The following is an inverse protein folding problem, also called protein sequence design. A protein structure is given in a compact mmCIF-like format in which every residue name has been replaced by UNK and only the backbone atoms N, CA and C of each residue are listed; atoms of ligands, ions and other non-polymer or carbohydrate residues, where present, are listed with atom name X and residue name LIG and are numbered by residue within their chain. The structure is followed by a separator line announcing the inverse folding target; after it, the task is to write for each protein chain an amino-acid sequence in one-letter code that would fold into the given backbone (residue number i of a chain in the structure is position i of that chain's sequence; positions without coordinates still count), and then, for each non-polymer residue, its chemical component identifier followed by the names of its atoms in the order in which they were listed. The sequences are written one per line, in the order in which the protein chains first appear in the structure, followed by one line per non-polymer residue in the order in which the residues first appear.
data_IF_776858119175
#
_entry.id   IF_776858119175
#
_cell.length_a   1.000
_cell.length_b   1.000
_cell.length_c   1.000
_cell.angle_alpha   90.00
_cell.angle_beta   90.00
_cell.angle_gamma   90.00
#
_symmetry.space_group_name_H-M   'P 1'
#
loop_
_entity.id
_entity.type
_entity.pdbx_description
1 polymer ?
#
# COMPACT_ATOMS: atom_id res chain seq x y z
N UNK A 1 15.36 0.73 -9.31
CA UNK A 1 14.45 0.57 -8.16
C UNK A 1 14.93 2.11 -7.72
N UNK A 2 14.35 2.90 -7.60
CA UNK A 2 14.56 4.18 -6.59
C UNK A 2 14.11 4.05 -4.79
N UNK A 3 14.40 4.97 -4.53
CA UNK A 3 14.12 5.09 -3.15
C UNK A 3 12.91 5.92 -3.02
N UNK A 4 12.07 5.77 -1.96
CA UNK A 4 10.52 6.82 -1.54
C UNK A 4 11.30 8.61 -1.64
N UNK A 5 12.20 8.91 -1.14
CA UNK A 5 12.83 10.11 -0.93
C UNK A 5 13.47 10.61 -2.27
N UNK A 6 13.71 9.67 -3.50
CA UNK A 6 14.64 10.06 -4.40
C UNK A 6 13.05 10.39 -5.59
N UNK A 7 11.80 10.67 -5.19
CA UNK A 7 10.93 10.80 -5.54
C UNK A 7 10.53 12.57 -6.01
N UNK A 8 11.66 12.95 -5.35
CA UNK A 8 11.89 14.86 -5.54
C UNK A 8 13.09 14.79 -6.09
N UNK A 9 12.99 14.02 -7.23
CA UNK A 9 13.92 14.49 -8.61
C UNK A 9 13.02 14.52 -9.75
N UNK A 10 13.75 15.92 -9.83
CA UNK A 10 13.22 16.88 -11.16
C UNK A 10 13.28 15.83 -12.46
N UNK A 11 14.36 14.89 -12.91
CA UNK A 11 14.38 14.05 -13.74
C UNK A 11 13.33 13.11 -14.46
N UNK A 12 12.67 12.56 -13.29
CA UNK A 12 11.72 11.16 -12.48
C UNK A 12 10.44 11.67 -13.56
N UNK A 13 10.21 11.41 -14.83
CA UNK A 13 8.48 11.20 -15.47
C UNK A 13 7.51 11.12 -14.62
N UNK A 14 7.72 9.27 -14.49
CA UNK A 14 6.70 8.43 -14.49
C UNK A 14 6.91 7.12 -13.34
N UNK A 15 5.90 6.12 -12.54
CA UNK A 15 6.50 5.06 -12.09
C UNK A 15 6.25 4.11 -13.70
N UNK A 16 7.41 3.02 -13.41
CA UNK A 16 7.22 2.25 -14.69
C UNK A 16 7.15 0.81 -13.90
N UNK A 17 5.79 -0.16 -13.41
CA UNK A 17 5.51 -0.96 -13.02
C UNK A 17 4.89 -1.74 -14.07
N UNK A 18 5.09 -3.09 -14.02
CA UNK A 18 5.09 -4.41 -15.03
C UNK A 18 3.24 -3.53 -14.94
N UNK A 19 2.77 -2.86 -14.62
CA UNK A 19 0.69 -3.24 -14.42
C UNK A 19 0.00 -1.53 -14.41
N UNK A 20 -0.77 -1.40 -15.28
CA UNK A 20 -1.02 0.21 -14.45
C UNK A 20 -1.65 0.33 -13.14
N UNK A 21 -2.49 -0.69 -12.72
CA UNK A 21 -2.81 -0.56 -11.18
C UNK A 21 -1.86 -0.32 -10.61
N UNK A 22 -0.30 -1.02 -10.99
CA UNK A 22 0.58 -0.71 -10.13
C UNK A 22 0.92 0.77 -9.97
N UNK A 23 0.98 1.03 -10.98
CA UNK A 23 1.48 2.20 -11.52
C UNK A 23 0.55 3.55 -10.54
N UNK A 24 -0.54 3.23 -10.84
CA UNK A 24 -1.15 4.20 -10.01
C UNK A 24 -1.45 3.89 -8.55
N UNK A 25 -1.10 3.35 -7.96
CA UNK A 25 -0.95 2.59 -6.51
C UNK A 25 0.20 3.56 -6.02
N UNK A 26 1.45 2.88 -6.94
CA UNK A 26 2.56 3.95 -6.70
C UNK A 26 2.23 5.19 -6.47
N UNK A 27 1.87 6.08 -7.07
CA UNK A 27 1.54 7.61 -6.57
C UNK A 27 0.82 8.07 -5.33
N UNK A 28 0.11 7.01 -5.52
CA UNK A 28 -0.76 7.33 -4.08
C UNK A 28 -0.06 6.47 -3.30
N UNK A 29 0.74 5.76 -3.22
CA UNK A 29 2.34 5.54 -1.38
C UNK A 29 2.93 6.63 -1.60
N UNK A 30 3.52 7.42 -2.90
CA UNK A 30 4.20 8.52 -2.88
C UNK A 30 3.69 10.02 -2.24
N UNK A 31 2.17 9.91 -2.77
CA UNK A 31 1.43 10.49 -2.12
C UNK A 31 1.42 10.69 -0.19
N UNK A 32 0.76 9.56 -0.62
CA UNK A 32 1.04 9.16 1.25
C UNK A 32 1.67 9.22 2.35
N UNK A 33 2.99 9.05 1.71
CA UNK A 33 4.19 8.90 2.65
C UNK A 33 4.55 10.93 2.67
N UNK A 34 4.44 11.43 1.57
CA UNK A 34 4.49 12.91 2.00
C UNK A 34 3.79 13.33 2.48
N UNK A 35 2.46 12.93 2.78
CA UNK A 35 1.74 13.57 3.63
C UNK A 35 1.79 12.92 5.27
N UNK A 36 2.40 11.60 4.91
CA UNK A 36 2.49 11.31 5.91
C UNK A 36 3.92 11.80 6.98
N UNK A 37 4.90 12.36 6.33
CA UNK A 37 6.43 12.83 6.97
C UNK A 37 6.28 14.28 7.23
N UNK A 38 6.08 14.67 5.85
CA UNK A 38 6.06 16.44 5.55
C UNK A 38 5.11 17.02 4.78
N UNK A 39 3.96 16.70 5.34
CA UNK A 39 2.70 17.56 4.87
C UNK A 39 2.98 19.03 4.73
N UNK A 40 2.53 19.62 3.33
CA UNK A 40 2.38 21.38 3.53
C UNK A 40 1.03 21.31 5.24
N UNK A 41 1.56 22.52 5.75
CA UNK A 41 0.98 22.91 6.95
C UNK A 41 -0.58 23.90 5.92
N UNK A 42 -0.06 24.66 5.38
CA UNK A 42 -1.26 25.17 4.82
C UNK A 42 -1.27 25.74 3.06
N UNK A 43 -1.81 26.21 2.47
CA UNK A 43 -1.88 27.32 1.24
C UNK A 43 -0.04 27.69 1.12
N UNK A 44 0.18 28.63 1.74
CA UNK A 44 1.13 29.09 1.58
C UNK A 44 2.53 28.26 1.43
N UNK A 45 2.62 27.44 2.79
CA UNK A 45 3.55 26.32 2.63
C UNK A 45 3.44 25.64 1.52
N UNK A 46 2.23 25.28 0.77
CA UNK A 46 2.43 24.42 -0.44
C UNK A 46 3.13 25.07 -1.20
N UNK A 47 2.78 26.65 -1.83
CA UNK A 47 3.37 26.94 -2.54
C UNK A 47 4.54 27.42 -2.18
N UNK A 48 5.17 27.77 -1.37
CA UNK A 48 6.54 27.34 -0.81
C UNK A 48 7.75 26.77 -1.27
N UNK A 49 7.16 25.47 -1.02
CA UNK A 49 7.68 24.02 -1.39
C UNK A 49 7.65 23.35 -2.77
N UNK A 50 7.14 23.72 -3.82
CA UNK A 50 6.86 22.89 -5.19
C UNK A 50 8.04 22.63 -5.22
N UNK A 51 9.45 22.83 -5.40
CA UNK A 51 10.61 22.95 -5.89
C UNK A 51 10.79 21.71 -4.92
N UNK A 52 11.14 20.38 -5.42
CA UNK A 52 11.46 18.89 -4.33
C UNK A 52 13.23 19.46 -3.96
N UNK A 53 12.80 18.79 -2.75
CA UNK A 53 13.82 18.67 -1.81
C UNK A 53 14.02 17.38 -1.17
N UNK A 54 14.63 16.39 -2.16
CA UNK A 54 15.49 15.25 -1.04
C UNK A 54 16.18 14.94 -0.47
N UNK A 55 16.49 15.66 0.23
CA UNK A 55 17.85 15.95 1.62
C UNK A 55 16.23 16.29 3.09
N UNK A 56 15.63 16.96 2.88
CA UNK A 56 14.41 17.39 3.82
C UNK A 56 13.66 15.93 3.59
N UNK A 57 13.27 15.51 2.36
CA UNK A 57 12.28 14.05 2.65
C UNK A 57 12.77 12.98 2.63
N UNK A 58 14.13 12.77 2.90
CA UNK A 58 14.77 11.72 3.49
C UNK A 58 14.99 11.87 5.00
N UNK A 59 15.20 13.33 5.36
CA UNK A 59 15.15 12.98 6.81
C UNK A 59 13.73 12.88 7.37
N UNK A 60 12.64 13.38 6.66
CA UNK A 60 11.54 13.05 7.41
C UNK A 60 11.19 11.86 7.23
N UNK A 61 11.22 10.94 6.10
CA UNK A 61 10.77 9.27 5.97
C UNK A 61 11.54 8.69 6.93
N UNK A 62 13.36 9.35 7.33
CA UNK A 62 14.11 7.94 7.80
C UNK A 62 13.44 7.67 9.30
N UNK A 63 12.46 8.59 10.25
CA UNK A 63 11.69 8.06 11.25
C UNK A 63 11.04 7.15 11.34
N UNK A 64 10.08 6.80 9.75
CA UNK A 64 9.10 5.57 9.50
C UNK A 64 9.53 4.26 8.45
N UNK A 65 10.88 4.27 8.52
CA UNK A 65 11.76 3.09 7.79
C UNK A 65 10.83 2.30 8.63
N UNK A 66 11.16 2.03 9.87
CA UNK A 66 10.97 0.39 10.25
C UNK A 66 10.08 0.10 10.23
N UNK A 67 8.69 0.97 10.07
CA UNK A 67 7.19 0.60 9.78
C UNK A 67 7.05 -0.33 8.57
N UNK A 68 8.04 0.01 7.40
CA UNK A 68 8.33 -0.34 6.17
C UNK A 68 9.13 -1.71 5.70
N UNK A 69 9.49 -2.66 6.86
CA UNK A 69 10.29 -3.74 6.41
C UNK A 69 9.02 -4.60 6.10
N UNK A 70 9.58 -5.28 4.80
CA UNK A 70 8.64 -6.01 4.05
C UNK A 70 8.19 -7.66 4.84
N UNK A 71 9.41 -7.93 5.25
CA UNK A 71 10.12 -9.27 5.86
C UNK A 71 10.60 -8.57 7.57
N UNK A 72 10.65 -10.28 8.28
CA UNK A 72 11.16 -10.14 9.46
C UNK A 72 10.16 -10.04 11.02
N UNK A 73 10.80 -10.17 12.27
CA UNK A 73 10.07 -10.58 13.15
C UNK A 73 8.78 -9.45 14.09
N UNK A 74 8.99 -8.32 13.01
CA UNK A 74 8.28 -6.83 13.80
C UNK A 74 7.31 -6.56 13.00
N UNK A 75 6.85 -5.75 13.15
CA UNK A 75 5.48 -5.01 12.21
C UNK A 75 6.43 -5.08 10.51
N UNK A 76 5.26 -5.80 9.71
CA UNK A 76 5.46 -5.94 8.61
C UNK A 76 4.52 -4.84 7.90
N UNK A 77 5.14 -4.54 6.27
CA UNK A 77 4.52 -3.19 5.36
C UNK A 77 3.16 -3.96 5.04
N UNK A 78 2.09 -3.88 5.24
CA UNK A 78 0.89 -3.68 4.99
C UNK A 78 0.59 -5.09 5.28
N UNK A 79 0.73 -5.75 6.64
CA UNK A 79 0.30 -6.82 6.70
C UNK A 79 0.09 -7.28 8.26
N UNK A 80 -0.59 -8.17 8.35
CA UNK A 80 -1.00 -7.95 9.89
C UNK A 80 -0.40 -8.14 10.57
N UNK A 81 -0.09 -7.86 12.16
CA UNK A 81 0.77 -7.83 12.79
C UNK A 81 0.68 -9.13 13.95
N UNK A 82 -0.34 -9.56 13.88
CA UNK A 82 -0.69 -10.97 14.33
C UNK A 82 0.54 -12.39 13.87
N UNK A 83 0.94 -12.87 14.32
CA UNK A 83 0.99 -13.98 13.35
C UNK A 83 -0.04 -14.95 12.90
N UNK A 84 -0.42 -15.24 11.78
CA UNK A 84 -1.51 -15.85 11.23
C UNK A 84 -1.27 -17.02 11.17
N UNK A 85 -1.39 -18.21 11.52
CA UNK A 85 -1.46 -19.63 11.89
C UNK A 85 -1.64 -19.98 9.92
N UNK A 86 -0.77 -20.89 9.35
CA UNK A 86 -0.75 -21.85 8.40
C UNK A 86 -2.22 -22.63 8.89
N UNK A 87 -3.67 -22.36 8.48
CA UNK A 87 -4.74 -23.12 9.10
C UNK A 87 -4.95 -24.38 8.42
N UNK A 88 -3.16 -25.14 8.68
CA UNK A 88 -3.63 -26.49 8.03
C UNK A 88 -3.33 -26.77 6.60
N UNK A 89 -3.67 -25.77 5.88
CA UNK A 89 -3.67 -25.57 4.69
C UNK A 89 -1.94 -24.85 4.02
N UNK A 90 -1.66 -25.03 2.73
CA UNK A 90 -0.72 -24.86 2.41
C UNK A 90 -0.64 -23.43 2.02
N UNK A 91 0.37 -22.46 2.10
CA UNK A 91 0.02 -20.93 1.69
C UNK A 91 -0.68 -21.06 -0.26
N UNK A 92 -1.32 -19.30 0.53
CA UNK A 92 -1.95 -19.52 -1.34
C UNK A 92 -0.90 -18.98 -2.20
N UNK A 93 -0.88 -19.14 -3.40
CA UNK A 93 0.12 -18.42 -4.45
C UNK A 93 0.40 -17.06 -3.84
N UNK A 94 1.33 -16.70 -4.59
CA UNK A 94 1.54 -14.80 -5.00
C UNK A 94 0.41 -14.32 -5.91
N UNK A 95 -0.02 -14.40 -6.98
CA UNK A 95 -1.60 -14.57 -7.45
C UNK A 95 -2.51 -13.98 -6.65
N UNK A 96 -2.58 -14.24 -5.66
CA UNK A 96 -3.61 -13.32 -4.77
C UNK A 96 -3.34 -12.23 -4.56
N UNK A 97 -2.39 -11.44 -4.40
CA UNK A 97 -1.76 -10.25 -4.18
C UNK A 97 -2.73 -9.48 -5.48
N UNK A 98 -2.75 -9.79 -6.25
CA UNK A 98 -3.52 -9.65 -7.19
C UNK A 98 -5.18 -9.39 -7.69
N UNK A 99 -5.40 -8.55 -7.58
CA UNK A 99 -7.13 -7.95 -7.90
C UNK A 99 -7.96 -8.57 -8.74
N UNK A 100 -7.44 -9.12 -10.06
CA UNK A 100 -7.59 -9.53 -11.12
C UNK A 100 -7.30 -11.79 -11.62
N UNK A 101 -6.57 -11.99 -10.12
CA UNK A 101 -6.63 -13.09 -10.17
C UNK A 101 -8.25 -13.77 -9.30
N UNK A 102 -8.16 -14.96 -9.83
CA UNK A 102 -9.45 -15.67 -9.34
C UNK A 102 -9.03 -16.29 -7.84
N UNK A 103 -10.18 -16.08 -7.00
CA UNK A 103 -10.60 -16.23 -5.96
C UNK A 103 -10.29 -17.48 -5.35
N UNK A 104 -10.57 -18.30 -4.09
CA UNK A 104 -10.86 -19.49 -3.47
C UNK A 104 -12.08 -20.34 -4.09
N UNK A 105 -13.18 -19.08 -4.36
CA UNK A 105 -14.43 -19.84 -4.52
C UNK A 105 -14.63 -19.99 -6.34
N UNK A 106 -13.82 -19.14 -6.88
CA UNK A 106 -14.12 -19.17 -8.40
C UNK A 106 -13.02 -20.38 -9.05
N UNK A 107 -12.00 -20.55 -8.21
CA UNK A 107 -11.12 -21.81 -8.76
C UNK A 107 -11.95 -23.11 -8.70
N UNK A 108 -12.98 -23.21 -7.02
CA UNK A 108 -13.08 -24.25 -6.88
C UNK A 108 -14.62 -24.38 -7.64
N UNK A 109 -15.49 -23.60 -8.15
CA UNK A 109 -16.25 -23.63 -9.15
C UNK A 109 -15.82 -23.29 -10.49
N UNK A 110 -14.67 -23.97 -11.29
CA UNK A 110 -13.81 -23.69 -12.27
C UNK A 110 -14.90 -22.44 -13.00
N UNK A 111 -14.94 -21.17 -12.62
CA UNK A 111 -15.17 -20.22 -12.97
C UNK A 111 -14.46 -18.82 -13.77
N UNK A 112 -13.32 -19.44 -13.76
CA UNK A 112 -11.85 -18.76 -13.98
C UNK A 112 -11.33 -18.56 -15.51
N UNK A 113 -12.06 -19.39 -16.23
CA UNK A 113 -11.89 -19.62 -17.85
C UNK A 113 -10.34 -18.60 -18.18
N UNK A 114 -10.63 -17.88 -18.11
CA UNK A 114 -10.16 -17.03 -18.67
C UNK A 114 -8.89 -16.03 -18.09
N UNK A 115 -8.57 -16.18 -17.20
CA UNK A 115 -7.71 -16.00 -15.72
C UNK A 115 -6.59 -17.26 -15.48
N UNK A 116 -5.51 -16.79 -16.48
CA UNK A 116 -4.44 -18.10 -16.62
C UNK A 116 -4.01 -18.00 -14.84
N UNK A 117 -3.94 -19.41 -14.46
CA UNK A 117 -3.40 -19.75 -12.98
C UNK A 117 -1.94 -19.67 -12.86
N UNK A 118 -1.31 -19.41 -12.09
CA UNK A 118 -0.11 -19.39 -11.74
C UNK A 118 0.94 -18.77 -12.35
N UNK A 119 0.22 -17.63 -12.39
CA UNK A 119 0.91 -16.33 -13.15
C UNK A 119 2.49 -15.69 -12.71
N UNK A 120 2.39 -15.79 -11.47
CA UNK A 120 3.19 -15.50 -10.40
C UNK A 120 3.67 -16.81 -9.39
N UNK A 121 4.53 -17.55 -9.65
CA UNK A 121 5.08 -18.28 -8.98
C UNK A 121 6.07 -18.09 -7.52
N UNK A 122 6.75 -16.74 -7.96
CA UNK A 122 6.70 -16.29 -7.42
C UNK A 122 7.16 -14.87 -7.89
N UNK A 123 7.65 -14.39 -6.48
CA UNK A 123 7.73 -12.33 -7.12
C UNK A 123 8.91 -12.12 -5.80
N UNK A 124 9.70 -10.86 -6.74
CA UNK A 124 10.88 -10.15 -6.23
C UNK A 124 10.43 -9.77 -5.04
N UNK A 125 10.77 -8.74 -4.01
CA UNK A 125 10.44 -8.34 -2.60
C UNK A 125 9.52 -6.67 -3.25
N UNK A 126 10.18 -5.96 -4.52
CA UNK A 126 9.82 -5.09 -4.38
C UNK A 126 8.15 -4.83 -5.11
N UNK A 127 8.18 -5.72 -6.13
CA UNK A 127 6.92 -6.16 -6.44
C UNK A 127 5.96 -6.59 -5.90
N UNK A 128 6.44 -7.38 -4.54
CA UNK A 128 5.32 -8.44 -3.77
C UNK A 128 5.16 -6.72 -2.77
N UNK A 129 5.87 -6.29 -2.66
CA UNK A 129 5.37 -4.90 -1.31
C UNK A 129 4.52 -3.75 -2.36
N UNK A 130 4.61 -3.39 -3.90
CA UNK A 130 3.55 -2.73 -4.36
C UNK A 130 2.30 -3.30 -4.34
N UNK A 131 1.64 -5.32 -5.00
CA UNK A 131 1.20 -5.60 -5.26
C UNK A 131 0.32 -5.76 -3.62
N UNK A 132 1.10 -6.22 -2.22
CA UNK A 132 0.19 -6.02 -1.61
C UNK A 132 0.16 -4.44 -1.07
N UNK A 133 0.49 -3.44 -1.56
CA UNK A 133 -0.09 -2.04 -1.32
C UNK A 133 -1.30 -1.91 -2.15
N UNK A 134 -1.31 -2.20 -3.24
CA UNK A 134 -2.34 -2.33 -4.34
C UNK A 134 -3.81 -2.95 -3.62
N UNK A 135 -3.51 -4.70 -3.46
CA UNK A 135 -4.73 -5.02 -2.75
C UNK A 135 -5.42 -4.69 -1.70
N UNK A 136 -4.29 -4.06 -0.49
CA UNK A 136 -4.87 -3.00 0.53
C UNK A 136 -6.11 -2.53 -0.13
N UNK A 137 -5.47 -1.56 -0.85
CA UNK A 137 -6.02 0.05 -1.00
C UNK A 137 -7.06 0.34 -1.65
N UNK A 138 -7.18 -0.69 -2.73
CA UNK A 138 -8.39 -0.84 -4.02
C UNK A 138 -9.52 -2.37 -3.62
N UNK A 139 -8.91 -2.95 -2.68
CA UNK A 139 -9.32 -4.86 -2.42
C UNK A 139 -10.72 -4.99 -2.75
N UNK A 140 -11.54 -5.27 -3.92
CA UNK A 140 -12.81 -5.17 -3.95
C UNK A 140 -13.69 -5.92 -2.72
N UNK A 141 -14.76 -5.96 -2.45
CA UNK A 141 -15.51 -6.93 -2.15
C UNK A 141 -14.91 -8.61 -1.98
N UNK A 142 -15.32 -9.55 -0.97
CA UNK A 142 -14.73 -10.45 -0.39
C UNK A 142 -15.47 -11.06 0.50
N UNK A 143 -15.55 -12.25 0.65
CA UNK A 143 -15.99 -13.72 1.36
C UNK A 143 -15.51 -13.20 2.47
N UNK A 144 -15.79 -13.97 3.59
CA UNK A 144 -15.93 -13.93 4.73
C UNK A 144 -14.47 -13.47 5.36
N UNK A 145 -14.35 -12.79 6.59
CA UNK A 145 -12.36 -12.32 6.20
C UNK A 145 -11.93 -11.31 5.46
N UNK A 146 -12.42 -11.15 4.59
CA UNK A 146 -11.62 -10.05 3.63
C UNK A 146 -12.59 -9.23 3.38
N UNK A 147 -12.38 -7.69 3.86
CA UNK A 147 -13.28 -6.85 4.15
C UNK A 147 -13.03 -5.72 2.73
N UNK A 148 -13.36 -5.24 2.41
CA UNK A 148 -13.43 -4.23 1.02
C UNK A 148 -12.62 -2.77 1.74
N UNK A 149 -12.01 -2.39 0.78
CA UNK A 149 -10.63 -1.21 0.66
C UNK A 149 -11.71 0.42 1.74
N UNK A 150 -11.19 1.26 2.35
CA UNK A 150 -11.93 2.11 2.87
C UNK A 150 -12.48 3.24 2.01
N UNK A 151 -11.95 3.20 0.61
CA UNK A 151 -12.90 3.86 -0.52
C UNK A 151 -14.08 3.33 -0.78
N UNK A 152 -14.53 2.09 -0.63
CA UNK A 152 -15.22 0.97 -1.13
C UNK A 152 -13.83 0.14 -2.54
N UNK A 153 -15.03 -0.79 -3.14
CA UNK A 153 -14.15 -1.46 -3.65
C UNK A 153 -14.19 -1.08 -5.49
N UNK A 154 -12.69 -1.22 -5.65
CA UNK A 154 -12.27 -0.65 -7.28
C UNK A 154 -12.50 0.90 -7.15
N UNK A 155 -12.04 1.70 -6.04
CA UNK A 155 -12.45 2.92 -6.28
C UNK A 155 -11.39 3.65 -7.15
N UNK A 156 -12.12 4.62 -7.94
CA UNK A 156 -11.66 5.85 -8.77
C UNK A 156 -11.33 6.65 -8.45
N UNK A 157 -9.80 6.79 -9.22
CA UNK A 157 -8.41 7.48 -8.14
C UNK A 157 -8.12 9.09 -9.94
N UNK A 158 -8.63 9.62 -9.21
CA UNK A 158 -8.07 11.11 -10.06
C UNK A 158 -7.42 12.33 -9.48
N UNK A 159 -5.92 12.08 -9.88
CA UNK A 159 -5.11 13.07 -9.57
C UNK A 159 -4.87 14.03 -10.43
N UNK A 160 -4.91 15.02 -9.89
CA UNK A 160 -4.11 16.85 -10.67
C UNK A 160 -2.88 16.48 -11.14
N UNK A 161 -2.63 16.65 -11.97
CA UNK A 161 -1.96 16.37 -13.16
C UNK A 161 -1.25 17.75 -13.76
N UNK A 162 -0.47 18.75 -13.19
CA UNK A 162 0.26 20.02 -13.32
C UNK A 162 1.29 20.01 -15.05
N UNK A 163 1.63 18.51 -15.08
CA UNK A 163 2.56 18.36 -15.87
C UNK A 163 4.38 18.93 -15.64
N UNK A 164 5.31 18.31 -15.55
CA UNK A 164 6.64 19.16 -15.30
C UNK A 164 7.34 17.41 -14.33
N UNK A 165 6.72 16.44 -14.72
CA UNK A 165 7.21 15.25 -13.80
C UNK A 165 6.70 14.91 -13.14
N UNK A 166 7.55 13.80 -12.42
CA UNK A 166 6.83 13.03 -11.05
C UNK A 166 6.57 13.62 -10.07
N UNK A 167 7.86 14.59 -9.27
CA UNK A 167 7.50 15.50 -8.10
C UNK A 167 6.00 16.09 -8.06
N UNK A 168 6.23 17.48 -9.58
CA UNK A 168 4.70 18.34 -9.42
C UNK A 168 3.75 17.91 -9.23
N UNK A 169 3.39 15.92 -9.80
CA UNK A 169 2.44 15.12 -9.83
C UNK A 169 1.75 14.76 -8.05
N UNK A 170 3.32 14.46 -7.60
CA UNK A 170 2.86 14.21 -6.40
C UNK A 170 2.41 15.19 -5.57
N UNK A 171 3.18 16.13 -5.57
CA UNK A 171 3.16 17.47 -4.32
C UNK A 171 2.05 18.31 -4.89
N UNK A 172 1.08 18.48 -5.94
CA UNK A 172 -0.10 18.81 -6.14
C UNK A 172 -1.04 18.23 -5.94
N UNK A 173 -0.85 16.63 -5.25
CA UNK A 173 -1.97 15.58 -4.77
C UNK A 173 -2.26 15.41 -3.07
N UNK A 174 -0.81 16.10 -2.36
CA UNK A 174 -0.58 16.10 -1.17
C UNK A 174 -1.57 16.99 -0.31
N UNK A 175 -2.55 16.32 0.54
CA UNK A 175 -3.16 17.30 1.00
C UNK A 175 -2.51 18.41 2.17
N UNK A 176 -3.19 19.46 2.73
CA UNK A 176 -2.71 19.98 3.90
C UNK A 176 -2.78 19.27 5.34
N UNK A 177 -1.67 19.39 6.71
CA UNK A 177 -1.65 18.68 7.65
C UNK A 177 -0.33 18.91 8.46
N UNK A 178 -0.30 17.77 9.74
CA UNK A 178 0.85 17.49 10.31
C UNK A 178 1.24 16.69 10.09
N UNK A 179 3.00 16.40 10.29
CA UNK A 179 3.16 15.07 10.32
C UNK A 179 2.62 14.02 11.22
N UNK A 180 2.61 12.55 10.63
CA UNK A 180 2.20 11.67 11.42
C UNK A 180 3.12 10.88 12.26
N UNK A 181 2.07 10.54 13.56
CA UNK A 181 3.00 9.30 14.22
C UNK A 181 3.44 8.24 13.99
N UNK A 182 4.22 7.47 14.13
CA UNK A 182 4.57 5.63 13.47
C UNK A 182 3.12 4.98 13.42
N UNK A 183 2.50 5.37 14.67
CA UNK A 183 1.34 4.74 14.88
C UNK A 183 0.44 4.72 14.26
N UNK A 184 0.23 5.97 13.35
CA UNK A 184 -0.79 5.84 12.13
C UNK A 184 -0.63 4.82 11.31
N UNK A 185 0.45 4.37 11.05
CA UNK A 185 0.43 2.73 9.79
C UNK A 185 -0.48 2.12 10.89
N UNK A 186 -1.47 1.34 10.18
CA UNK A 186 -2.38 0.37 10.76
C UNK A 186 -1.49 -1.27 11.67
N UNK A 187 -0.38 -1.33 10.30
CA UNK A 187 0.25 -2.56 10.83
C UNK A 187 1.42 -2.37 12.02
N UNK A 188 1.69 -1.53 12.58
CA UNK A 188 2.45 -1.04 13.90
C UNK A 188 1.97 -1.03 14.83
N UNK A 189 0.40 -1.16 14.99
CA UNK A 189 -0.20 -0.89 15.82
C UNK A 189 -1.20 -2.24 16.40
N UNK A 190 -1.89 -2.67 17.65
CA UNK A 190 -3.19 -3.87 17.57
C UNK A 190 -3.62 -3.90 16.32
N UNK A 191 -3.85 -4.94 15.46
CA UNK A 191 -4.80 -5.20 14.56
C UNK A 191 -6.05 -4.74 15.22
N UNK A 192 -7.16 -3.75 14.85
CA UNK A 192 -8.45 -4.04 14.99
C UNK A 192 -9.07 -4.55 14.05
N UNK A 193 -10.31 -5.56 14.53
CA UNK A 193 -10.92 -6.74 13.89
C UNK A 193 -12.55 -5.96 13.82
N UNK A 194 -13.23 -6.28 12.59
CA UNK A 194 -14.53 -5.84 13.01
C UNK A 194 -15.67 -7.18 13.85
N UNK A 195 -14.83 -8.33 14.48
CA UNK A 195 -15.15 -8.63 15.16
C UNK A 195 -15.71 -8.15 16.49
N UNK A 196 -16.97 -8.17 17.13
CA UNK A 196 -17.99 -8.07 17.75
C UNK A 196 -18.94 -6.44 17.96
N UNK A 197 -18.50 -6.03 16.21
CA UNK A 197 -19.10 -4.99 15.89
C UNK A 197 -18.26 -3.55 16.28
N UNK A 198 -17.07 -3.96 15.93
CA UNK A 198 -16.07 -2.68 16.04
C UNK A 198 -15.75 -2.43 15.00
N UNK A 199 -16.25 -0.64 14.74
CA UNK A 199 -16.06 0.47 13.58
C UNK A 199 -14.81 1.30 14.17
N UNK A 200 -13.89 1.46 13.47
CA UNK A 200 -12.37 2.59 12.88
C UNK A 200 -13.54 3.68 11.88
N UNK A 201 -13.41 4.83 12.42
CA UNK A 201 -14.44 5.86 12.38
C UNK A 201 -12.86 7.11 12.24
N UNK A 202 -13.25 8.17 11.65
CA UNK A 202 -12.19 8.96 11.16
C UNK A 202 -11.52 9.63 12.81
N UNK A 203 -12.75 9.41 13.86
CA UNK A 203 -11.98 10.20 14.90
C UNK A 203 -11.28 9.05 15.93
N UNK A 204 -11.43 7.59 15.48
CA UNK A 204 -10.08 7.03 16.05
C UNK A 204 -9.01 6.76 15.00
N UNK A 205 -8.58 7.85 14.56
CA UNK A 205 -7.35 7.17 12.90
C UNK A 205 -6.72 9.05 12.96
N UNK A 206 -5.68 9.04 12.43
CA UNK A 206 -4.48 10.23 11.71
C UNK A 206 -5.01 9.81 10.36
N UNK A 207 -5.37 11.04 9.92
CA UNK A 207 -6.15 11.20 8.27
C UNK A 207 -5.43 10.39 7.27
N UNK A 208 -3.95 10.35 7.40
CA UNK A 208 -2.89 9.37 6.89
C UNK A 208 -3.20 8.08 6.77
N UNK A 209 -4.16 7.62 7.32
CA UNK A 209 -4.55 6.06 7.74
C UNK A 209 -5.52 5.60 5.85
N UNK A 210 -5.76 6.93 5.55
CA UNK A 210 -6.52 6.76 4.10
C UNK A 210 -5.72 6.31 3.12
N UNK A 211 -3.91 6.29 3.12
CA UNK A 211 -3.24 6.24 2.05
C UNK A 211 -3.34 4.57 2.67
N UNK A 212 -3.22 4.32 3.69
CA UNK A 212 -2.20 3.01 4.22
C UNK A 212 -3.50 2.19 4.78
N UNK A 213 -4.68 1.94 4.52
CA UNK A 213 -5.39 1.07 4.98
C UNK A 213 -5.55 -0.50 5.16
N UNK A 214 -6.06 -1.11 5.88
CA UNK A 214 -5.51 -2.44 5.93
C UNK A 214 -6.66 -3.52 6.09
N UNK A 215 -7.94 -3.79 5.20
CA UNK A 215 -8.58 -4.60 4.95
C UNK A 215 -8.41 -5.82 4.69
N UNK A 216 -7.91 -6.53 4.83
CA UNK A 216 -7.10 -7.41 4.40
C UNK A 216 -5.95 -7.94 5.34
N UNK A 217 -6.82 -9.09 6.53
CA UNK A 217 -5.54 -9.40 7.02
C UNK A 217 -4.57 -10.88 6.42
N UNK A 218 -3.10 -10.33 5.96
CA UNK A 218 -2.63 -11.80 5.25
C UNK A 218 -1.52 -11.14 5.57
N UNK A 219 -0.46 -12.56 5.73
CA UNK A 219 1.34 -11.85 6.05
C UNK A 219 1.51 -12.93 4.59
N UNK A 220 3.01 -12.43 4.54
CA UNK A 220 3.53 -12.73 3.03
C UNK A 220 4.60 -14.04 3.68
N UNK A 221 4.99 -15.25 3.01
CA UNK A 221 5.73 -16.40 2.82
C UNK A 221 6.83 -15.82 1.90
N UNK A 222 8.45 -15.94 2.51
CA UNK A 222 9.43 -15.71 1.48
C UNK A 222 10.40 -17.39 1.62
N UNK A 223 10.76 -17.55 0.23
CA UNK A 223 12.00 -18.66 0.44
C UNK A 223 12.95 -18.28 -0.79
N UNK A 224 13.92 -18.62 -0.15
CA UNK A 224 15.49 -17.92 -1.24
C UNK A 224 14.85 -16.22 -1.46
N UNK A 225 14.78 -15.68 -0.29
CA UNK A 225 14.99 -14.29 -0.55
C UNK A 225 13.78 -13.26 -1.92
N UNK A 226 13.18 -14.30 -2.53
CA UNK A 226 11.75 -13.98 -3.19
C UNK A 226 10.18 -14.73 -2.80
N UNK A 227 9.26 -13.69 -2.55
CA UNK A 227 8.37 -14.66 -2.35
C UNK A 227 7.21 -15.32 -2.88
N UNK A 228 7.09 -16.63 -2.35
CA UNK A 228 6.47 -18.02 -2.90
C UNK A 228 5.07 -17.70 -2.39
N UNK A 229 4.34 -16.93 -1.07
CA UNK A 229 3.26 -17.03 -0.68
C UNK A 229 2.18 -16.22 0.13
N UNK A 230 1.07 -16.47 0.45
CA UNK A 230 0.54 -15.89 1.41
C UNK A 230 -0.38 -16.45 1.92
N UNK A 231 -0.65 -16.03 3.60
CA UNK A 231 -1.01 -16.73 4.45
C UNK A 231 -2.10 -15.72 4.87
#
# INVERSE_FOLDING_TARGET
MIAPWQVADDSLAFPDWPRPDLNLACLELLIGLVFLADPPEDDEDWDERQRPDPARLRERLDPFAPAFELLGDGPRFCQDLEKLEEGGNAPNPPDMLFIDSAGGQTLRNNADLVVKRGRYPALDPALAAMAIYTLQNHAPEGGRGNRTSMRGGGPLVTPVDPGGGLWPLVWANVPYGSPAPLEALPWVRPTRTSEQGQVVTPDDAHPAEAFFGLPRRLRLVAREGAITGVV
#
